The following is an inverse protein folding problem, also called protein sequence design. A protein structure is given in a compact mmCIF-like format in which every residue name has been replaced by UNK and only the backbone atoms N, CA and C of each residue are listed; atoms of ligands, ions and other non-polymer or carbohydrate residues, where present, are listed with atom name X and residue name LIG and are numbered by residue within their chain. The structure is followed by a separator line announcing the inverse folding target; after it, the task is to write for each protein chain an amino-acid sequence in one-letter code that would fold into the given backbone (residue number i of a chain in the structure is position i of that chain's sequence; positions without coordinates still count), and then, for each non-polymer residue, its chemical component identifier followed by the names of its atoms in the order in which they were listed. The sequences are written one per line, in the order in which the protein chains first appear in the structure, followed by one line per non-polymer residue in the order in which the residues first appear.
data_IF_685661429896
#
_entry.id   IF_685661429896
#
_cell.length_a   1.000
_cell.length_b   1.000
_cell.length_c   1.000
_cell.angle_alpha   90.00
_cell.angle_beta   90.00
_cell.angle_gamma   90.00
#
_symmetry.space_group_name_H-M   'P 1'
#
loop_
_entity.id
_entity.type
_entity.pdbx_description
1 polymer ?
#
# COMPACT_ATOMS: atom_id res chain seq x y z
N UNK A 1 1.35 -40.04 -25.69
CA UNK A 1 0.71 -38.63 -25.48
C UNK A 1 0.56 -38.32 -23.69
N UNK A 2 0.52 -39.11 -22.83
CA UNK A 2 0.45 -39.08 -21.33
C UNK A 2 2.33 -38.24 -20.37
N UNK A 3 3.18 -38.92 -21.68
CA UNK A 3 4.57 -38.48 -21.18
C UNK A 3 4.37 -37.03 -21.31
N UNK A 4 4.41 -36.49 -22.49
CA UNK A 4 4.41 -35.06 -22.75
C UNK A 4 3.59 -33.78 -21.74
N UNK A 5 2.31 -34.58 -21.62
CA UNK A 5 1.35 -33.93 -20.71
C UNK A 5 2.36 -34.06 -19.17
N UNK A 6 2.40 -34.71 -19.36
CA UNK A 6 3.51 -34.89 -17.63
C UNK A 6 4.61 -33.91 -17.02
N UNK A 7 5.36 -34.05 -18.28
CA UNK A 7 6.24 -33.05 -18.21
C UNK A 7 6.04 -31.20 -18.69
N UNK A 8 5.13 -31.24 -19.75
CA UNK A 8 4.79 -29.49 -20.14
C UNK A 8 3.97 -29.06 -19.03
N UNK A 9 2.67 -29.88 -18.24
CA UNK A 9 1.76 -29.65 -17.51
C UNK A 9 2.56 -28.96 -15.99
N UNK A 10 3.62 -29.04 -15.72
CA UNK A 10 4.15 -28.55 -14.73
C UNK A 10 4.97 -27.52 -14.74
N UNK A 11 5.53 -27.47 -16.31
CA UNK A 11 6.42 -26.22 -16.64
C UNK A 11 5.04 -24.94 -17.03
N UNK A 12 4.11 -24.92 -17.69
CA UNK A 12 2.87 -24.22 -17.64
C UNK A 12 2.31 -23.89 -16.60
N UNK A 13 2.08 -24.90 -15.55
CA UNK A 13 1.25 -24.39 -14.39
C UNK A 13 2.41 -23.31 -13.25
N UNK A 14 3.43 -23.37 -13.59
CA UNK A 14 4.47 -22.25 -13.26
C UNK A 14 4.78 -21.22 -13.99
N UNK A 15 4.58 -21.31 -15.25
CA UNK A 15 4.68 -20.31 -15.99
C UNK A 15 3.52 -19.37 -15.84
N UNK A 16 2.06 -19.80 -15.91
CA UNK A 16 0.78 -19.16 -15.62
C UNK A 16 1.00 -18.61 -14.27
N UNK A 17 1.52 -19.46 -13.15
CA UNK A 17 1.34 -18.95 -11.48
C UNK A 17 2.41 -17.78 -10.92
N UNK A 18 3.93 -17.76 -11.82
CA UNK A 18 4.84 -17.08 -11.56
C UNK A 18 4.18 -15.38 -12.52
N UNK A 19 3.49 -15.48 -14.06
CA UNK A 19 2.75 -14.40 -14.10
C UNK A 19 1.83 -14.22 -13.77
N UNK A 20 1.14 -14.23 -12.79
CA UNK A 20 0.04 -14.07 -11.92
C UNK A 20 0.60 -13.77 -10.75
N UNK A 21 1.61 -13.95 -9.92
CA UNK A 21 2.32 -13.77 -8.91
C UNK A 21 3.02 -12.58 -9.58
N UNK A 22 3.76 -12.56 -10.44
CA UNK A 22 4.31 -11.39 -10.59
C UNK A 22 3.48 -9.94 -10.79
N UNK A 23 2.12 -10.08 -11.62
CA UNK A 23 1.03 -9.16 -11.85
C UNK A 23 0.63 -8.97 -10.47
N UNK A 24 0.28 -9.92 -9.74
CA UNK A 24 -0.07 -9.37 -8.36
C UNK A 24 0.98 -8.49 -7.43
N UNK A 25 2.17 -9.22 -7.16
CA UNK A 25 3.47 -8.46 -6.96
C UNK A 25 3.73 -6.76 -7.30
N UNK A 26 3.63 -6.52 -8.61
CA UNK A 26 2.90 -4.82 -8.89
C UNK A 26 1.90 -4.27 -8.86
N UNK A 27 1.04 -4.96 -8.23
CA UNK A 27 -0.65 -4.52 -8.31
C UNK A 27 -0.42 -3.78 -6.71
N UNK A 28 0.52 -4.73 -5.75
CA UNK A 28 0.39 -4.40 -4.09
C UNK A 28 1.79 -3.61 -4.31
N UNK A 29 2.25 -2.99 -5.04
CA UNK A 29 3.31 -2.12 -5.11
C UNK A 29 2.19 -0.55 -5.31
N UNK A 30 1.44 -0.33 -6.27
CA UNK A 30 0.11 0.44 -6.21
C UNK A 30 -0.50 0.73 -5.04
N UNK A 31 -0.13 1.49 -4.13
CA UNK A 31 -0.34 1.93 -2.76
C UNK A 31 0.33 2.88 -1.65
N UNK A 32 0.13 2.42 -0.49
CA UNK A 32 1.32 2.70 0.40
C UNK A 32 2.63 1.96 0.71
N UNK A 33 3.65 2.74 0.26
CA UNK A 33 5.12 2.08 0.07
C UNK A 33 5.57 1.78 1.52
N UNK A 34 6.19 0.86 1.46
CA UNK A 34 7.07 -0.28 2.60
C UNK A 34 7.69 1.33 3.07
N UNK A 35 8.61 2.14 2.45
CA UNK A 35 9.31 3.54 3.31
C UNK A 35 8.21 3.69 4.43
N UNK A 36 6.94 4.08 3.72
CA UNK A 36 5.94 5.04 4.78
C UNK A 36 5.49 3.96 5.31
N UNK A 37 5.26 2.74 5.61
CA UNK A 37 4.73 1.58 6.32
C UNK A 37 5.88 1.51 7.40
N UNK A 38 6.94 1.29 7.33
CA UNK A 38 8.27 1.58 8.07
C UNK A 38 8.26 2.76 8.96
N UNK A 39 8.04 4.08 8.37
CA UNK A 39 7.99 5.26 9.07
C UNK A 39 6.91 5.47 10.23
N UNK A 40 5.41 5.29 9.78
CA UNK A 40 4.61 4.97 10.64
C UNK A 40 4.66 4.24 11.73
N UNK A 41 5.20 2.82 11.54
CA UNK A 41 5.70 1.82 12.56
C UNK A 41 6.61 2.46 13.65
N UNK A 42 7.85 3.58 13.25
CA UNK A 42 8.39 3.91 14.44
C UNK A 42 8.11 5.13 14.63
N UNK A 43 7.42 5.73 14.58
CA UNK A 43 6.41 7.22 14.92
C UNK A 43 5.55 6.82 15.67
N UNK A 44 4.37 5.84 15.44
CA UNK A 44 3.57 5.30 16.17
C UNK A 44 3.56 4.63 17.50
N UNK A 45 4.35 5.27 18.31
CA UNK A 45 4.71 4.37 19.92
C UNK A 45 3.78 4.27 20.87
N UNK A 46 3.99 3.37 21.94
CA UNK A 46 3.00 3.62 22.76
C UNK A 46 2.00 4.58 23.40
N UNK A 47 0.98 4.73 23.46
CA UNK A 47 0.80 6.05 24.21
C UNK A 47 0.11 7.44 22.88
N UNK A 48 0.25 6.83 21.75
CA UNK A 48 0.49 7.44 20.46
C UNK A 48 -0.63 6.41 19.66
N UNK A 49 -1.62 7.93 18.85
CA UNK A 49 -2.33 7.43 17.58
C UNK A 49 -2.46 7.77 16.33
N UNK A 50 -2.26 7.03 15.22
CA UNK A 50 -2.39 7.74 14.31
C UNK A 50 -3.44 7.11 13.13
N UNK A 51 -3.78 8.81 12.87
CA UNK A 51 -5.03 9.17 11.85
C UNK A 51 -4.98 9.26 10.70
N UNK A 52 -5.14 8.52 9.82
CA UNK A 52 -4.73 8.45 7.99
C UNK A 52 -6.50 8.78 7.82
N UNK A 53 -6.22 10.08 6.55
CA UNK A 53 -7.23 10.82 5.99
C UNK A 53 -7.31 10.64 4.40
N UNK A 54 -8.43 9.79 4.34
CA UNK A 54 -8.53 9.44 2.84
C UNK A 54 -9.88 10.29 1.95
N UNK A 55 -9.93 11.03 1.09
CA UNK A 55 -10.81 12.11 0.69
C UNK A 55 -10.79 12.17 -0.72
N UNK A 56 -11.76 12.58 -1.48
CA UNK A 56 -11.70 13.31 -2.85
C UNK A 56 -12.37 14.46 -2.85
N UNK A 57 -12.20 15.69 -3.25
CA UNK A 57 -12.50 16.65 -3.63
C UNK A 57 -12.50 17.56 -2.08
N UNK A 58 -11.46 17.55 -1.55
CA UNK A 58 -10.89 17.88 -0.33
C UNK A 58 -11.08 20.04 -0.39
N UNK A 59 -11.47 20.44 0.35
CA UNK A 59 -10.90 21.91 0.34
C UNK A 59 -9.59 21.92 1.48
N UNK A 60 -8.65 21.88 0.83
CA UNK A 60 -7.52 22.16 2.47
C UNK A 60 -7.47 22.94 2.77
N UNK A 61 -7.74 24.14 3.19
CA UNK A 61 -8.17 25.32 3.66
C UNK A 61 -9.24 24.92 5.07
N UNK A 62 -10.30 23.91 4.82
CA UNK A 62 -10.82 23.49 5.73
C UNK A 62 -10.55 22.74 6.52
N UNK A 63 -9.65 21.77 6.12
CA UNK A 63 -9.17 21.13 6.92
C UNK A 63 -7.81 20.95 7.22
N UNK A 64 -7.30 22.21 7.01
CA UNK A 64 -6.53 22.91 8.24
C UNK A 64 -7.02 23.75 9.49
N UNK A 65 -8.45 24.21 8.85
CA UNK A 65 -8.96 25.10 9.83
C UNK A 65 -9.43 23.99 11.06
N UNK A 66 -10.16 22.98 10.68
CA UNK A 66 -10.44 21.93 11.26
C UNK A 66 -9.40 21.15 12.26
N UNK A 67 -8.30 21.30 11.84
CA UNK A 67 -7.22 20.67 12.72
C UNK A 67 -6.12 21.67 13.52
N UNK A 68 -6.62 23.11 13.29
CA UNK A 68 -5.95 23.94 13.87
C UNK A 68 -5.84 23.99 15.09
N UNK A 69 -4.95 24.36 16.06
CA UNK A 69 -4.62 24.14 17.60
C UNK A 69 -4.88 22.77 18.38
N UNK A 70 -4.92 22.00 17.42
CA UNK A 70 -4.53 20.14 17.98
C UNK A 70 -2.80 20.30 17.81
N UNK A 71 -2.55 19.19 18.59
CA UNK A 71 -1.16 18.65 19.04
C UNK A 71 -0.86 17.61 17.96
N UNK A 72 -0.65 17.59 16.98
CA UNK A 72 -0.61 16.61 15.53
C UNK A 72 0.81 17.04 14.76
N UNK A 73 1.13 16.01 14.59
CA UNK A 73 2.43 15.66 13.89
C UNK A 73 2.02 15.06 12.40
N UNK A 74 2.36 15.23 11.47
CA UNK A 74 2.13 15.56 10.03
C UNK A 74 2.89 14.60 9.27
N UNK A 75 3.02 13.19 9.30
CA UNK A 75 3.67 12.10 9.18
C UNK A 75 3.91 12.37 6.84
N UNK A 76 3.02 12.06 6.44
CA UNK A 76 2.85 12.50 5.01
C UNK A 76 1.34 13.10 4.54
N UNK A 77 1.63 13.71 3.22
CA UNK A 77 0.17 14.40 2.80
C UNK A 77 0.38 13.94 1.16
N UNK A 78 -0.21 13.84 0.23
CA UNK A 78 -0.50 13.87 -1.11
C UNK A 78 -1.36 15.00 -1.38
N UNK A 79 -2.09 16.03 -0.41
CA UNK A 79 -2.52 17.08 -0.69
C UNK A 79 -1.36 18.09 -1.57
N UNK A 80 -1.80 17.90 -3.21
CA UNK A 80 -0.99 18.93 -3.88
C UNK A 80 -1.60 20.18 -3.65
#
# INVERSE_FOLDING_TARGET
MLFGLIFLVPLLGMAVGTAAGALSGMLTDTGIDDGYTNRVREEVTSGTSALFVLTSGVVVDRVREALAGQDMHLLHTNLS
#
